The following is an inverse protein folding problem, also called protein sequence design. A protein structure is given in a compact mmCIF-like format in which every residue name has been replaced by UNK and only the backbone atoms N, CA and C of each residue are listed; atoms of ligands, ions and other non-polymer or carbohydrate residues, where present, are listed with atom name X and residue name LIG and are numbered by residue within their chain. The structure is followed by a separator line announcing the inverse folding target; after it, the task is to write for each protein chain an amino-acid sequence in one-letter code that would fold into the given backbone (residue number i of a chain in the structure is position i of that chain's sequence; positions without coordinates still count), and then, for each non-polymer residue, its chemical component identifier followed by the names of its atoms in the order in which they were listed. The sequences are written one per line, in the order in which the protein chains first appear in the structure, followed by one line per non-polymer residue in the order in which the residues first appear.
data_IF_691535607497
#
_entry.id   IF_691535607497
#
_cell.length_a   1.000
_cell.length_b   1.000
_cell.length_c   1.000
_cell.angle_alpha   90.00
_cell.angle_beta   90.00
_cell.angle_gamma   90.00
#
_symmetry.space_group_name_H-M   'P 1'
#
loop_
_entity.id
_entity.type
_entity.pdbx_description
1 polymer ?
#
# COMPACT_ATOMS: atom_id res chain seq x y z
N UNK A 1 -30.50 -25.57 15.16
CA UNK A 1 -29.22 -25.56 14.09
C UNK A 1 -28.31 -26.53 14.35
N UNK A 2 -27.69 -27.31 13.50
CA UNK A 2 -26.45 -28.16 13.93
C UNK A 2 -25.26 -27.13 13.13
N UNK A 3 -24.18 -27.15 14.55
CA UNK A 3 -23.52 -26.18 14.27
C UNK A 3 -22.13 -26.51 13.53
N UNK A 4 -21.80 -25.72 12.62
CA UNK A 4 -21.14 -26.04 11.81
C UNK A 4 -19.28 -26.49 11.94
N UNK A 5 -19.26 -27.83 11.49
CA UNK A 5 -18.01 -28.29 11.95
C UNK A 5 -16.72 -27.54 12.01
N UNK A 6 -16.75 -26.77 11.22
CA UNK A 6 -15.85 -26.03 10.59
C UNK A 6 -15.45 -25.05 12.43
N UNK A 7 -16.72 -24.32 11.91
CA UNK A 7 -16.76 -23.07 13.65
C UNK A 7 -16.38 -24.12 14.59
N UNK A 8 -16.86 -24.99 14.76
CA UNK A 8 -16.61 -25.84 16.30
C UNK A 8 -15.10 -25.74 15.72
N UNK A 9 -14.36 -26.31 15.21
CA UNK A 9 -12.89 -26.33 15.01
C UNK A 9 -12.36 -25.13 15.62
N UNK A 10 -12.94 -24.24 14.69
CA UNK A 10 -12.49 -22.63 14.87
C UNK A 10 -12.70 -21.96 16.13
N UNK A 11 -13.64 -22.54 16.80
CA UNK A 11 -14.22 -22.36 18.28
C UNK A 11 -13.15 -22.58 19.49
N UNK A 12 -12.94 -24.00 19.37
CA UNK A 12 -11.85 -25.00 19.92
C UNK A 12 -9.85 -24.49 19.76
N UNK A 13 -10.08 -24.00 18.42
CA UNK A 13 -8.32 -23.86 18.08
C UNK A 13 -7.83 -22.91 19.13
N UNK A 14 -6.66 -23.44 19.85
CA UNK A 14 -5.50 -22.27 20.82
C UNK A 14 -4.52 -21.50 19.43
N UNK A 15 -4.42 -21.38 18.35
CA UNK A 15 -3.87 -20.99 17.57
C UNK A 15 -3.71 -19.35 17.98
N UNK A 16 -2.56 -18.99 17.89
CA UNK A 16 -1.93 -18.11 18.35
C UNK A 16 -2.56 -16.51 17.71
N UNK A 17 -2.96 -17.18 16.57
CA UNK A 17 -3.53 -15.91 15.84
C UNK A 17 -4.80 -15.46 15.67
N UNK A 18 -5.75 -16.87 15.78
CA UNK A 18 -6.99 -16.25 16.03
C UNK A 18 -7.94 -15.65 16.68
N UNK A 19 -6.79 -14.74 17.69
CA UNK A 19 -7.16 -13.93 18.70
C UNK A 19 -6.81 -12.65 18.16
N UNK A 20 -5.94 -12.58 16.90
CA UNK A 20 -5.27 -11.36 17.01
C UNK A 20 -6.47 -10.49 15.98
N UNK A 21 -6.09 -9.12 16.42
CA UNK A 21 -7.43 -8.46 15.44
C UNK A 21 -6.59 -8.42 13.69
N UNK A 22 -7.62 -8.20 12.90
CA UNK A 22 -7.20 -8.10 11.80
C UNK A 22 -6.63 -6.76 11.87
N UNK A 23 -5.35 -6.23 10.78
CA UNK A 23 -5.03 -4.48 10.60
C UNK A 23 -5.49 -3.87 10.06
N UNK A 24 -5.76 -2.95 9.90
CA UNK A 24 -5.96 -2.08 8.91
C UNK A 24 -4.64 -1.55 7.87
N UNK A 25 -4.93 -1.68 6.91
CA UNK A 25 -4.12 -1.32 5.87
C UNK A 25 -3.48 0.13 5.64
N UNK A 26 -4.78 1.23 6.58
CA UNK A 26 -3.89 2.39 5.94
C UNK A 26 -3.48 2.72 7.15
N UNK A 27 -3.46 1.69 8.33
CA UNK A 27 -2.80 2.46 9.73
C UNK A 27 -0.99 2.62 8.90
N UNK A 28 -0.81 1.81 7.97
CA UNK A 28 0.87 1.78 7.38
C UNK A 28 0.84 2.05 6.17
N UNK A 29 -0.11 2.56 5.41
CA UNK A 29 0.06 2.96 4.23
C UNK A 29 -1.28 4.44 4.18
N UNK A 30 -0.48 5.47 4.05
CA UNK A 30 -1.62 6.69 4.45
C UNK A 30 -1.37 7.13 2.77
N UNK A 31 -2.79 7.67 2.35
CA UNK A 31 -3.23 8.42 1.41
C UNK A 31 -2.27 9.74 0.28
N UNK A 32 -1.09 10.40 1.57
CA UNK A 32 -0.39 10.93 1.20
C UNK A 32 0.81 10.38 0.46
N UNK A 33 0.80 9.20 1.02
CA UNK A 33 2.05 8.15 0.41
C UNK A 33 2.16 8.14 -0.80
N UNK A 34 0.53 8.01 -1.60
CA UNK A 34 0.22 7.56 -2.79
C UNK A 34 1.71 8.50 -3.61
N UNK A 35 1.57 9.74 -3.90
CA UNK A 35 2.34 10.68 -4.51
C UNK A 35 3.59 10.08 -4.18
N UNK A 36 4.44 9.50 -3.08
CA UNK A 36 5.69 8.61 -3.08
C UNK A 36 6.15 7.66 -3.64
N UNK A 37 5.51 6.66 -4.13
CA UNK A 37 5.36 5.54 -4.45
C UNK A 37 6.29 5.53 -5.61
N UNK A 38 7.65 5.15 -5.67
CA UNK A 38 8.35 5.25 -7.06
C UNK A 38 8.41 3.89 -7.49
N UNK A 39 7.84 2.46 -6.89
CA UNK A 39 7.50 1.41 -7.76
C UNK A 39 6.47 0.62 -7.12
N UNK A 40 5.83 0.45 -7.90
CA UNK A 40 4.44 -0.72 -7.64
C UNK A 40 4.82 -1.82 -8.79
N UNK A 41 4.67 -3.02 -7.82
CA UNK A 41 5.14 -4.48 -8.36
C UNK A 41 4.14 -5.59 -8.38
N UNK A 42 3.42 -5.71 -9.51
CA UNK A 42 2.00 -6.92 -9.36
C UNK A 42 2.88 -8.38 -9.87
N UNK A 43 2.42 -9.34 -9.51
CA UNK A 43 2.67 -10.68 -9.49
C UNK A 43 1.34 -11.27 -9.35
N UNK A 44 1.28 -12.47 -10.29
CA UNK A 44 0.04 -12.85 -10.77
C UNK A 44 0.61 -14.74 -10.25
N UNK A 45 -0.33 -15.23 -9.98
CA UNK A 45 -0.40 -16.66 -10.41
C UNK A 45 0.45 -17.24 -9.19
N UNK A 46 1.09 -16.45 -8.16
CA UNK A 46 2.28 -16.85 -7.04
C UNK A 46 1.25 -17.22 -5.91
N UNK A 47 2.25 -17.85 -4.55
CA UNK A 47 2.25 -18.23 -3.07
C UNK A 47 2.29 -17.03 -2.60
N UNK A 48 1.77 -17.10 -1.27
CA UNK A 48 1.93 -16.27 -0.17
C UNK A 48 2.27 -17.13 1.14
N UNK A 49 3.22 -16.99 2.03
CA UNK A 49 2.80 -17.33 3.27
C UNK A 49 1.82 -16.66 3.94
N UNK A 50 0.70 -18.10 4.49
CA UNK A 50 -0.35 -17.21 4.85
C UNK A 50 -0.79 -16.75 6.13
N UNK A 51 0.38 -17.25 6.97
CA UNK A 51 0.96 -16.54 7.98
C UNK A 51 1.52 -15.25 8.29
N UNK A 52 1.91 -14.48 6.99
CA UNK A 52 2.30 -12.82 6.64
C UNK A 52 1.05 -12.15 6.31
N UNK A 53 0.06 -12.67 6.38
CA UNK A 53 -1.23 -12.30 6.16
C UNK A 53 -1.64 -11.46 7.30
N UNK A 54 -1.60 -10.14 7.73
CA UNK A 54 -1.61 -9.89 9.03
C UNK A 54 -3.15 -9.05 9.06
N UNK A 55 -4.00 -8.77 7.87
CA UNK A 55 -5.25 -7.45 7.50
C UNK A 55 -5.51 -7.11 6.30
N UNK A 56 -6.42 -6.32 6.44
CA UNK A 56 -6.85 -5.68 5.15
C UNK A 56 -7.10 -4.72 4.52
N UNK A 57 -7.73 -3.95 3.53
CA UNK A 57 -7.96 -2.69 3.21
C UNK A 57 -9.28 -2.62 3.23
N UNK A 58 -10.52 -3.67 3.74
CA UNK A 58 -11.88 -4.05 3.71
C UNK A 58 -12.71 -3.30 5.38
N UNK A 59 -12.99 -1.92 5.19
CA UNK A 59 -13.81 -1.47 6.41
C UNK A 59 -14.38 -2.38 7.86
N UNK A 60 -15.44 -2.84 6.97
CA UNK A 60 -16.05 -3.63 7.58
C UNK A 60 -15.02 -5.28 8.73
N UNK A 61 -14.28 -5.18 8.41
CA UNK A 61 -13.55 -6.51 9.12
C UNK A 61 -12.60 -5.73 9.81
N UNK A 62 -12.04 -4.85 9.53
CA UNK A 62 -10.90 -4.46 10.49
C UNK A 62 -11.31 -4.29 11.90
N UNK A 63 -10.24 -4.63 12.66
CA UNK A 63 -10.44 -4.50 14.02
C UNK A 63 -11.58 -6.23 14.80
N UNK A 64 -11.59 -6.50 13.64
CA UNK A 64 -12.50 -8.09 14.35
C UNK A 64 -10.78 -9.21 14.50
N UNK A 65 -11.50 -9.76 15.26
CA UNK A 65 -10.13 -11.20 15.85
C UNK A 65 -10.44 -11.75 14.18
N UNK A 66 -9.34 -12.47 14.23
CA UNK A 66 -9.73 -13.66 12.98
C UNK A 66 -10.95 -14.21 13.36
N UNK A 67 -11.25 -14.76 14.40
CA UNK A 67 -11.98 -16.28 15.22
C UNK A 67 -13.65 -15.21 15.24
N UNK A 68 -13.36 -13.94 15.45
CA UNK A 68 -14.56 -13.13 15.22
C UNK A 68 -15.39 -12.95 13.93
N UNK A 69 -14.09 -12.76 13.26
CA UNK A 69 -14.49 -12.33 11.21
C UNK A 69 -15.22 -13.89 10.92
N UNK A 70 -14.58 -15.07 11.28
CA UNK A 70 -15.08 -16.16 11.08
C UNK A 70 -16.58 -16.65 11.11
N UNK A 71 -16.99 -15.92 12.36
CA UNK A 71 -18.34 -15.52 13.05
C UNK A 71 -19.18 -15.05 12.17
N UNK A 72 -18.83 -13.43 11.93
CA UNK A 72 -19.77 -12.18 11.90
C UNK A 72 -19.48 -12.12 10.74
N UNK A 73 -18.52 -12.74 9.35
CA UNK A 73 -18.57 -12.24 7.92
C UNK A 73 -19.45 -12.71 7.12
N UNK A 74 -20.05 -11.34 6.88
CA UNK A 74 -20.95 -11.53 5.94
C UNK A 74 -21.76 -12.50 4.70
N UNK A 75 -20.48 -13.07 3.99
CA UNK A 75 -20.43 -13.83 3.36
C UNK A 75 -19.99 -15.21 3.81
N UNK A 76 -19.07 -15.40 5.07
CA UNK A 76 -18.57 -16.24 5.63
C UNK A 76 -19.48 -17.68 5.73
N UNK A 77 -20.63 -17.95 5.90
CA UNK A 77 -21.23 -19.18 5.78
C UNK A 77 -21.34 -20.03 4.48
N UNK A 78 -22.20 -18.75 2.98
CA UNK A 78 -21.75 -19.65 2.25
C UNK A 78 -20.17 -20.20 1.36
N UNK A 79 -19.06 -18.90 2.03
CA UNK A 79 -17.63 -19.29 1.52
C UNK A 79 -17.19 -21.10 2.45
N UNK A 80 -17.76 -21.06 4.14
CA UNK A 80 -17.63 -22.33 4.48
C UNK A 80 -18.14 -23.52 3.72
N UNK A 81 -19.45 -23.20 3.56
CA UNK A 81 -20.33 -24.30 2.89
C UNK A 81 -19.59 -24.68 1.42
N UNK A 82 -19.18 -23.56 0.67
CA UNK A 82 -18.23 -23.83 -0.50
C UNK A 82 -16.90 -24.61 -0.31
N UNK A 83 -16.41 -24.45 0.65
CA UNK A 83 -14.76 -25.21 1.50
C UNK A 83 -15.65 -26.52 1.90
N UNK A 84 -16.64 -27.28 2.69
CA UNK A 84 -16.92 -28.09 2.75
C UNK A 84 -17.14 -28.66 1.84
N UNK A 85 -17.52 -28.00 0.83
CA UNK A 85 -18.20 -28.73 -0.60
C UNK A 85 -16.66 -29.31 -1.53
N UNK A 86 -16.23 -28.53 -1.52
CA UNK A 86 -14.59 -28.70 -1.87
C UNK A 86 -13.40 -28.34 -1.34
N UNK A 87 -12.72 -28.76 -0.25
CA UNK A 87 -11.59 -28.73 0.33
C UNK A 87 -10.65 -28.18 -0.57
N UNK A 88 -10.02 -28.98 -1.50
CA UNK A 88 -9.09 -29.69 -1.92
C UNK A 88 -9.41 -27.83 -3.34
N UNK A 89 -9.79 -27.06 -3.04
CA UNK A 89 -9.64 -25.21 -3.39
C UNK A 89 -8.47 -24.92 -3.57
N UNK A 90 -8.58 -24.94 -2.01
CA UNK A 90 -7.42 -24.65 -0.97
C UNK A 90 -6.13 -24.83 -1.23
N UNK A 91 -5.93 -26.06 -1.87
CA UNK A 91 -4.60 -26.72 -1.92
C UNK A 91 -3.93 -26.71 -3.37
N UNK A 92 -4.88 -26.39 -4.49
CA UNK A 92 -4.95 -26.34 -5.82
C UNK A 92 -3.60 -25.26 -6.05
N UNK A 93 -2.69 -25.60 -6.88
CA UNK A 93 -1.72 -24.36 -7.58
C UNK A 93 -2.05 -23.29 -8.92
N UNK A 94 -3.58 -23.59 -9.36
CA UNK A 94 -4.11 -23.18 -9.98
C UNK A 94 -4.38 -21.32 -9.38
N UNK A 95 -4.63 -20.84 -10.67
CA UNK A 95 -5.20 -19.40 -10.55
C UNK A 95 -6.64 -19.26 -9.08
N UNK A 96 -6.45 -19.05 -8.23
CA UNK A 96 -7.81 -18.66 -7.35
C UNK A 96 -8.97 -17.84 -7.84
N UNK A 97 -9.99 -18.32 -8.20
CA UNK A 97 -11.43 -18.05 -9.30
C UNK A 97 -12.22 -17.38 -8.02
N UNK A 98 -13.08 -16.34 -7.68
CA UNK A 98 -12.33 -15.37 -7.87
C UNK A 98 -11.40 -14.72 -7.24
N UNK A 99 -10.85 -13.95 -7.82
CA UNK A 99 -9.00 -13.67 -7.78
C UNK A 99 -8.99 -13.00 -6.03
N UNK A 100 -7.51 -13.51 -5.36
CA UNK A 100 -7.26 -13.46 -4.27
C UNK A 100 -6.25 -12.09 -4.35
N UNK A 101 -6.28 -11.45 -3.77
CA UNK A 101 -5.04 -10.60 -4.13
C UNK A 101 -4.29 -9.61 -2.61
N UNK A 102 -3.28 -9.62 -2.52
CA UNK A 102 -2.74 -8.91 -1.49
C UNK A 102 -1.89 -8.28 -1.74
N UNK A 103 -1.71 -7.17 -0.15
CA UNK A 103 -0.92 -5.51 -0.87
C UNK A 103 0.26 -5.57 0.36
N UNK A 104 1.33 -5.39 -0.22
CA UNK A 104 2.80 -5.54 1.28
C UNK A 104 3.39 -3.71 0.78
N UNK A 105 3.82 -3.56 1.69
CA UNK A 105 4.93 -2.27 1.37
C UNK A 105 6.34 -2.39 1.99
N UNK A 106 6.61 -3.51 2.72
CA UNK A 106 7.53 -3.93 3.24
C UNK A 106 8.15 -5.91 2.76
N UNK A 107 7.10 -6.40 2.01
CA UNK A 107 7.07 -7.57 1.27
C UNK A 107 7.07 -8.66 2.97
N UNK A 108 6.51 -8.49 3.87
CA UNK A 108 7.20 -9.09 4.93
C UNK A 108 5.77 -9.29 5.34
N UNK A 109 4.63 -8.29 5.54
CA UNK A 109 3.52 -8.26 6.14
C UNK A 109 2.23 -8.25 4.95
N UNK A 110 1.21 -8.81 5.02
CA UNK A 110 0.37 -8.60 3.69
C UNK A 110 -1.30 -8.08 4.13
N UNK A 111 -1.61 -7.52 3.65
CA UNK A 111 -3.01 -6.86 3.52
C UNK A 111 -4.08 -7.60 2.68
N UNK A 112 -5.18 -8.06 2.72
CA UNK A 112 -5.91 -8.34 1.58
C UNK A 112 -6.47 -7.11 0.97
N UNK A 113 -6.34 -6.97 -0.25
CA UNK A 113 -6.37 -5.61 -0.90
C UNK A 113 -7.58 -5.53 -1.85
N UNK A 114 -8.34 -7.00 -2.60
CA UNK A 114 -9.88 -6.25 -2.64
C UNK A 114 -10.59 -7.81 -1.95
N UNK A 115 -10.32 -8.46 -2.97
CA UNK A 115 -11.61 -10.15 -2.59
C UNK A 115 -10.69 -10.78 -1.89
N UNK A 116 -11.52 -11.81 -1.47
CA UNK A 116 -10.33 -12.54 -0.60
C UNK A 116 -10.33 -12.76 0.44
N UNK A 117 -11.01 -11.43 1.35
CA UNK A 117 -10.80 -11.50 3.07
C UNK A 117 -11.02 -13.26 3.50
N UNK A 118 -12.54 -13.54 3.34
CA UNK A 118 -13.06 -15.09 3.85
C UNK A 118 -12.60 -16.14 3.12
N UNK A 119 -12.12 -16.04 2.27
CA UNK A 119 -11.37 -17.70 1.75
C UNK A 119 -9.76 -17.65 2.39
N UNK A 120 -9.23 -16.24 2.72
CA UNK A 120 -7.87 -15.89 3.12
C UNK A 120 -8.29 -16.56 4.69
N UNK A 121 -9.07 -15.88 5.57
CA UNK A 121 -9.52 -16.19 6.85
C UNK A 121 -9.55 -17.82 7.07
N UNK A 122 -10.54 -18.51 6.20
CA UNK A 122 -10.40 -20.26 5.92
C UNK A 122 -9.36 -20.49 6.06
N UNK A 123 -8.29 -19.98 5.00
CA UNK A 123 -6.97 -20.76 4.31
C UNK A 123 -5.87 -20.69 5.77
N UNK A 124 -5.60 -19.54 6.37
CA UNK A 124 -5.21 -18.99 7.58
C UNK A 124 -5.89 -20.09 8.65
N UNK A 125 -7.02 -20.52 8.93
CA UNK A 125 -7.52 -21.55 10.19
C UNK A 125 -7.03 -22.88 9.56
N UNK A 126 -7.58 -23.57 8.20
CA UNK A 126 -7.06 -24.99 7.80
C UNK A 126 -5.63 -24.89 7.69
N UNK A 127 -4.39 -23.72 7.46
CA UNK A 127 -3.27 -24.17 7.11
C UNK A 127 -2.17 -23.34 8.59
N UNK A 128 -3.17 -23.41 9.73
CA UNK A 128 -2.38 -23.05 11.22
C UNK A 128 -1.14 -21.89 10.74
N UNK A 129 -1.51 -21.41 9.76
CA UNK A 129 -0.50 -19.73 9.30
C UNK A 129 0.94 -21.05 8.58
N UNK A 130 0.96 -21.75 8.86
CA UNK A 130 2.34 -22.84 8.55
C UNK A 130 2.43 -23.16 6.45
N UNK A 131 1.59 -22.96 6.14
CA UNK A 131 1.47 -23.07 4.25
C UNK A 131 1.45 -22.03 3.83
N UNK A 132 2.08 -22.17 2.11
CA UNK A 132 1.72 -21.56 1.56
C UNK A 132 0.44 -21.72 0.64
N UNK A 133 -0.05 -20.31 0.53
CA UNK A 133 -1.56 -20.32 -0.31
C UNK A 133 -0.94 -20.11 -1.45
N UNK A 134 -1.54 -20.95 -2.52
CA UNK A 134 -1.33 -20.38 -4.16
C UNK A 134 -2.18 -20.14 -4.40
N UNK A 135 -1.75 -19.76 -5.81
CA UNK A 135 -2.46 -19.20 -7.16
C UNK A 135 -3.81 -18.26 -6.64
N UNK A 136 -2.43 -17.38 -6.40
CA UNK A 136 -3.24 -15.65 -5.51
C UNK A 136 -2.28 -14.76 -6.11
N UNK A 137 -2.43 -13.33 -6.23
CA UNK A 137 -1.84 -12.20 -6.84
C UNK A 137 -1.11 -11.28 -5.86
N UNK A 138 -0.20 -10.84 -5.57
CA UNK A 138 0.43 -9.52 -4.88
C UNK A 138 1.07 -8.44 -5.60
N UNK A 139 0.75 -7.25 -4.92
CA UNK A 139 1.39 -6.09 -5.02
C UNK A 139 2.06 -5.40 -4.39
N UNK A 140 3.21 -5.27 -4.60
CA UNK A 140 4.81 -4.94 -3.62
C UNK A 140 4.39 -3.21 -3.96
N UNK A 141 4.19 -2.39 -3.00
CA UNK A 141 4.79 -1.11 -2.79
C UNK A 141 5.89 -0.59 -2.67
N UNK A 142 6.44 0.13 -3.52
CA UNK A 142 8.07 0.64 -2.98
C UNK A 142 8.07 2.32 -2.90
N UNK A 143 7.87 3.20 -1.60
CA UNK A 143 8.00 4.09 -1.64
C UNK A 143 9.14 5.32 -0.74
N UNK A 144 9.52 6.07 -1.18
CA UNK A 144 10.36 6.78 -0.88
C UNK A 144 9.98 8.13 0.46
N UNK A 145 10.31 7.11 1.25
CA UNK A 145 10.11 7.82 2.48
C UNK A 145 10.88 8.83 2.83
N UNK A 146 12.15 9.11 2.94
CA UNK A 146 12.82 10.31 2.84
C UNK A 146 12.71 11.22 2.62
N UNK A 147 12.36 11.78 1.16
CA UNK A 147 11.36 12.26 0.36
C UNK A 147 10.09 12.94 0.82
N UNK A 148 9.17 11.71 1.43
CA UNK A 148 7.90 12.17 1.84
C UNK A 148 8.51 12.84 3.50
N UNK A 149 9.37 12.45 3.91
CA UNK A 149 9.71 13.12 5.06
C UNK A 149 10.24 14.93 5.01
N UNK A 150 11.20 14.71 3.90
CA UNK A 150 11.71 16.37 3.88
C UNK A 150 10.47 16.97 3.45
N UNK A 151 9.54 16.49 2.32
CA UNK A 151 8.63 17.13 1.65
C UNK A 151 7.71 17.55 2.66
N UNK A 152 7.08 17.19 4.06
CA UNK A 152 6.38 17.56 5.06
C UNK A 152 7.01 18.19 5.90
N UNK A 153 8.16 18.12 5.95
CA UNK A 153 9.19 19.15 6.98
C UNK A 153 8.98 20.83 6.35
N UNK A 154 9.45 20.40 4.95
CA UNK A 154 9.15 21.79 3.93
C UNK A 154 7.66 22.15 4.17
N UNK A 155 6.82 21.41 3.77
CA UNK A 155 5.21 21.95 4.08
C UNK A 155 5.11 23.03 6.01
N UNK A 156 5.30 22.33 6.90
CA UNK A 156 5.86 22.76 8.38
C UNK A 156 6.49 23.75 8.34
N UNK A 157 7.56 23.92 7.44
CA UNK A 157 8.26 25.44 7.61
C UNK A 157 7.67 26.10 6.82
N UNK A 158 7.01 26.43 5.73
CA UNK A 158 6.09 27.03 5.27
C UNK A 158 5.05 27.41 6.09
N UNK A 159 3.94 26.38 6.58
CA UNK A 159 2.68 27.06 7.61
C UNK A 159 3.75 27.92 9.25
N UNK A 160 4.34 27.73 9.28
CA UNK A 160 5.46 28.36 10.68
C UNK A 160 6.06 29.25 10.37
N UNK A 161 6.62 30.00 9.03
CA UNK A 161 6.77 31.27 8.53
C UNK A 161 6.24 31.67 7.78
N UNK A 162 4.42 31.46 7.80
CA UNK A 162 3.37 31.92 7.04
C UNK A 162 3.63 32.27 6.07
N UNK A 163 4.52 31.85 5.09
CA UNK A 163 4.94 31.78 3.70
C UNK A 163 3.83 31.81 2.27
N UNK A 164 3.59 32.86 1.56
CA UNK A 164 2.95 32.50 0.75
C UNK A 164 2.97 31.94 -0.46
N UNK A 165 3.22 30.70 -0.07
CA UNK A 165 3.39 29.29 -0.75
C UNK A 165 2.61 27.94 -0.66
N UNK A 166 2.43 27.66 -1.75
CA UNK A 166 1.11 26.28 -1.72
C UNK A 166 2.29 25.62 -2.90
N UNK A 167 2.67 24.22 -2.01
CA UNK A 167 3.32 22.97 -2.94
C UNK A 167 1.82 21.66 -3.23
N UNK A 168 2.01 21.80 -4.20
CA UNK A 168 0.85 20.50 -4.79
C UNK A 168 2.00 18.99 -4.78
N UNK A 169 1.65 17.94 -5.06
CA UNK A 169 2.84 16.23 -5.03
C UNK A 169 2.15 15.98 -5.67
N UNK A 170 2.49 15.49 -7.16
CA UNK A 170 1.88 14.48 -7.58
C UNK A 170 2.95 13.16 -8.18
N UNK A 171 2.13 12.25 -8.58
CA UNK A 171 2.59 10.95 -9.32
C UNK A 171 2.59 10.60 -10.53
N UNK A 172 4.02 10.46 -11.05
CA UNK A 172 3.85 10.78 -12.78
C UNK A 172 4.40 9.20 -13.08
N UNK A 173 3.69 8.35 -13.94
CA UNK A 173 4.40 7.17 -14.53
C UNK A 173 5.41 7.43 -15.58
N UNK A 174 6.35 6.69 -15.21
CA UNK A 174 7.82 6.96 -15.94
C UNK A 174 8.22 6.03 -16.53
N UNK A 175 7.91 4.74 -16.52
CA UNK A 175 8.28 3.35 -17.19
C UNK A 175 7.81 1.82 -16.61
N UNK A 176 7.04 1.39 -17.54
CA UNK A 176 6.56 -0.24 -16.72
C UNK A 176 7.27 -1.32 -17.66
N UNK A 177 8.11 -2.14 -16.83
CA UNK A 177 8.75 -3.93 -17.51
C UNK A 177 7.50 -5.05 -17.15
N UNK A 178 6.77 -5.41 -18.15
CA UNK A 178 6.08 -6.52 -17.99
C UNK A 178 7.33 -7.76 -18.27
N UNK A 179 7.23 -8.77 -17.73
CA UNK A 179 6.75 -10.32 -17.75
C UNK A 179 5.88 -11.13 -18.08
N UNK A 180 5.98 -12.40 -18.14
CA UNK A 180 4.86 -13.69 -17.85
C UNK A 180 4.50 -13.90 -16.60
N UNK A 181 3.15 -13.03 -16.15
CA UNK A 181 2.28 -13.36 -14.83
C UNK A 181 3.21 -12.00 -14.05
N UNK A 182 4.23 -10.93 -14.24
CA UNK A 182 4.04 -9.81 -13.50
C UNK A 182 4.48 -8.95 -14.01
N UNK A 183 4.35 -7.73 -13.69
CA UNK A 183 4.50 -6.07 -14.06
C UNK A 183 5.40 -5.37 -13.12
N UNK A 184 5.92 -4.34 -13.60
CA UNK A 184 6.49 -3.39 -12.38
C UNK A 184 6.21 -1.95 -13.04
N UNK A 185 5.60 -1.46 -12.35
CA UNK A 185 5.50 0.21 -12.76
C UNK A 185 6.43 0.63 -11.92
N UNK A 186 7.06 1.91 -12.52
CA UNK A 186 8.35 2.85 -11.78
C UNK A 186 7.33 4.01 -12.17
N UNK A 187 7.30 5.41 -10.74
CA UNK A 187 7.08 6.24 -11.26
C UNK A 187 8.06 7.14 -10.51
N UNK A 188 7.83 8.55 -10.96
CA UNK A 188 8.37 9.91 -10.47
C UNK A 188 7.32 11.13 -9.76
N UNK A 189 8.01 11.30 -8.23
CA UNK A 189 7.69 12.72 -7.79
C UNK A 189 7.71 14.22 -8.34
N UNK A 190 6.30 14.25 -8.77
CA UNK A 190 6.33 15.79 -9.53
C UNK A 190 5.78 16.96 -8.24
N UNK A 191 6.25 17.85 -8.50
CA UNK A 191 6.00 18.83 -7.33
C UNK A 191 5.28 20.50 -8.03
N UNK A 192 4.57 21.23 -7.90
CA UNK A 192 4.10 22.14 -8.22
C UNK A 192 4.22 23.24 -7.31
N UNK A 193 4.67 24.43 -7.63
CA UNK A 193 4.46 25.24 -6.42
C UNK A 193 4.24 26.81 -7.06
N UNK A 194 3.03 27.30 -6.31
CA UNK A 194 2.42 28.42 -6.50
C UNK A 194 2.74 29.43 -5.28
N UNK A 195 3.54 30.59 -5.73
CA UNK A 195 3.73 31.55 -5.07
C UNK A 195 2.56 32.53 -4.89
N UNK A 196 1.94 33.14 -4.16
CA UNK A 196 0.53 34.15 -4.36
C UNK A 196 0.93 35.25 -4.20
N UNK A 197 2.69 35.73 -3.49
CA UNK A 197 2.73 37.07 -3.61
C UNK A 197 3.40 37.70 -4.47
N UNK A 198 3.89 36.95 -5.98
CA UNK A 198 4.35 37.38 -6.99
C UNK A 198 3.26 36.46 -8.04
N UNK A 199 2.30 36.06 -7.84
CA UNK A 199 1.84 34.84 -8.68
C UNK A 199 2.18 34.26 -9.92
N UNK A 200 3.33 33.25 -9.03
CA UNK A 200 4.21 33.02 -9.88
C UNK A 200 3.86 31.17 -9.99
N UNK A 201 3.74 30.35 -10.46
CA UNK A 201 3.44 28.73 -10.94
C UNK A 201 4.68 28.08 -11.33
N UNK A 202 5.60 26.94 -10.83
CA UNK A 202 6.14 26.83 -11.76
C UNK A 202 5.95 24.74 -10.54
N UNK A 203 6.35 24.00 -12.20
CA UNK A 203 6.73 22.52 -11.73
C UNK A 203 8.10 22.23 -11.93
N UNK A 204 8.26 21.21 -10.93
CA UNK A 204 9.77 20.75 -10.59
C UNK A 204 9.61 19.24 -10.40
N UNK A 205 11.20 18.32 -10.70
CA UNK A 205 10.98 17.24 -10.38
C UNK A 205 11.52 17.29 -8.79
N UNK A 206 11.99 15.98 -8.70
CA UNK A 206 11.92 15.78 -7.21
C UNK A 206 13.48 16.59 -7.29
N UNK A 207 14.48 16.17 -7.42
CA UNK A 207 15.96 17.01 -8.02
C UNK A 207 15.62 18.38 -8.10
N UNK A 208 14.94 19.08 -8.28
CA UNK A 208 15.00 20.21 -8.91
C UNK A 208 14.04 21.11 -6.99
N UNK A 209 13.21 20.33 -7.19
CA UNK A 209 12.70 20.64 -5.79
C UNK A 209 13.56 20.48 -4.46
N UNK A 210 14.10 19.73 -4.41
CA UNK A 210 15.60 19.57 -3.42
C UNK A 210 16.30 20.33 -3.13
N UNK A 211 17.08 20.85 -4.67
CA UNK A 211 17.91 21.98 -4.34
C UNK A 211 17.03 24.03 -4.12
N UNK A 212 15.80 23.87 -4.79
CA UNK A 212 14.95 24.96 -4.05
C UNK A 212 14.69 25.15 -2.61
N UNK A 213 14.32 23.66 -2.04
CA UNK A 213 14.21 23.97 -0.56
C UNK A 213 15.61 23.66 0.14
N UNK A 214 16.69 23.05 -0.49
CA UNK A 214 17.57 23.82 0.08
C UNK A 214 18.22 25.08 -0.17
N UNK A 215 17.84 26.01 -1.02
CA UNK A 215 18.21 27.66 -1.24
C UNK A 215 17.33 27.83 -0.11
N UNK A 216 15.94 28.13 -0.08
CA UNK A 216 15.18 28.23 0.94
C UNK A 216 16.01 28.55 2.46
N UNK A 217 16.25 27.34 2.76
CA UNK A 217 16.82 26.64 3.98
C UNK A 217 17.92 27.88 4.55
N UNK A 218 19.10 28.03 3.38
CA UNK A 218 20.33 28.89 3.64
C UNK A 218 19.92 30.37 3.54
N UNK A 219 19.03 30.75 2.93
CA UNK A 219 19.24 32.62 2.34
C UNK A 219 18.51 33.21 3.57
N UNK A 220 17.31 32.57 4.23
CA UNK A 220 16.07 33.30 4.82
C UNK A 220 15.69 34.23 4.12
N UNK A 221 15.98 34.23 2.94
CA UNK A 221 15.67 35.86 2.53
C UNK A 221 14.29 34.98 1.36
N UNK A 222 13.21 35.41 1.77
CA UNK A 222 11.40 35.76 1.21
C UNK A 222 12.07 35.72 -0.17
N UNK A 223 12.15 34.57 -0.99
CA UNK A 223 11.11 35.16 -2.57
C UNK A 223 10.99 36.17 -3.06
N UNK A 224 12.83 36.48 -3.60
CA UNK A 224 12.69 36.87 -5.31
C UNK A 224 13.02 36.44 -6.46
N UNK A 225 13.36 34.63 -6.49
CA UNK A 225 13.33 33.95 -7.73
C UNK A 225 12.86 33.19 -7.39
N UNK A 226 11.31 33.38 -8.13
CA UNK A 226 10.83 31.71 -8.98
C UNK A 226 11.33 32.27 -10.27
N UNK A 227 12.22 32.05 -10.58
CA UNK A 227 12.74 31.17 -11.37
C UNK A 227 14.31 30.34 -10.86
N UNK A 228 14.04 29.18 -11.11
CA UNK A 228 15.28 28.48 -10.96
C UNK A 228 16.83 29.27 -11.63
N UNK A 229 17.49 29.49 -10.67
CA UNK A 229 19.05 30.51 -10.96
C UNK A 229 19.25 30.08 -11.95
N UNK A 230 19.11 30.37 -13.26
CA UNK A 230 19.99 30.30 -14.71
C UNK A 230 21.57 29.56 -14.29
N UNK A 231 22.14 29.38 -13.80
CA UNK A 231 23.33 28.80 -12.73
C UNK A 231 22.83 27.34 -12.24
N UNK A 232 21.56 26.73 -12.24
CA UNK A 232 21.24 25.13 -12.65
C UNK A 232 20.96 24.88 -13.85
N UNK A 233 20.65 25.75 -14.71
CA UNK A 233 20.32 25.29 -16.19
C UNK A 233 21.84 24.31 -17.04
N UNK A 234 23.01 24.65 -16.17
CA UNK A 234 23.93 23.86 -16.89
C UNK A 234 24.03 22.32 -16.58
N UNK A 235 23.35 21.58 -15.97
CA UNK A 235 22.93 20.41 -16.20
C UNK A 235 21.79 19.80 -17.19
N UNK A 236 20.99 20.83 -18.36
CA UNK A 236 20.88 19.92 -19.46
C UNK A 236 21.79 20.01 -20.31
N UNK A 237 23.19 19.14 -20.50
CA UNK A 237 24.02 18.70 -21.56
C UNK A 237 22.84 18.67 -22.97
N UNK A 238 23.40 18.89 -24.27
CA UNK A 238 24.75 19.01 -25.02
C UNK A 238 25.77 18.00 -23.98
#
# INVERSE_FOLDING_TARGET
MATNKFIEQVNNSKLEFADKQIKNWYDVFKKDYEPFVVCREWISDTSINIGSVIGTKHPDYIGLTWREFIKVGKRMPSNIQLYEQNPDYYYTVDKKLPEISYISIDKTNYYVDADGNHRTAIAKFIFENSRLFQGVSITNLKIDYDFYKFYVGFIQTIKAKNLPLHVGVNSKHVAREDGSGWCRDYFETEFSVVNYRNNTHAYYSKTEFGMLVSYFARTNRLVRFFKVPEKFAVLRGI
#
